data_IF_808413077790
#
_entry.id   IF_808413077790
#
_cell.length_a   1.000
_cell.length_b   1.000
_cell.length_c   1.000
_cell.angle_alpha   90.00
_cell.angle_beta   90.00
_cell.angle_gamma   90.00
#
_symmetry.space_group_name_H-M   'P 1'
#
loop_
_entity.id
_entity.type
_entity.pdbx_description
1 polymer ?
#
# COMPACT_ATOMS: atom_id res chain seq x y z
N UNK A 1 24.64 -1.69 -9.46
CA UNK A 1 25.28 -0.43 -9.27
C UNK A 1 24.86 0.02 -7.84
N UNK A 2 25.75 0.39 -6.09
CA UNK A 2 24.72 0.64 -5.41
C UNK A 2 24.65 2.46 -5.58
N UNK A 3 23.41 2.90 -5.06
CA UNK A 3 23.51 4.24 -5.10
C UNK A 3 24.05 5.18 -4.07
N UNK A 4 25.36 6.19 -4.16
CA UNK A 4 26.23 6.88 -3.12
C UNK A 4 25.15 7.53 -2.87
N UNK A 5 25.44 7.69 -1.10
CA UNK A 5 24.59 8.24 0.39
C UNK A 5 24.55 9.80 0.08
N UNK A 6 25.45 10.13 -0.52
CA UNK A 6 25.25 12.25 -0.47
C UNK A 6 24.69 12.47 -1.81
N UNK A 7 24.21 11.68 -2.78
CA UNK A 7 22.83 11.68 -4.03
C UNK A 7 22.10 11.46 -3.86
N UNK A 8 21.09 11.61 -2.87
CA UNK A 8 20.02 10.64 -2.60
C UNK A 8 18.19 11.53 -3.40
N UNK A 9 18.38 12.31 -3.44
CA UNK A 9 17.70 12.82 -4.64
C UNK A 9 18.10 12.88 -6.19
N UNK A 10 18.90 11.82 -6.26
CA UNK A 10 20.04 12.28 -7.79
C UNK A 10 19.59 11.00 -8.63
N UNK A 11 19.08 9.94 -8.47
CA UNK A 11 18.27 9.18 -9.33
C UNK A 11 18.51 7.88 -8.70
N UNK A 12 18.72 8.02 -7.46
CA UNK A 12 18.78 6.31 -6.47
C UNK A 12 17.19 5.98 -6.73
N UNK A 13 16.67 5.11 -6.86
CA UNK A 13 15.60 4.23 -7.12
C UNK A 13 15.42 3.78 -5.24
N UNK A 14 16.35 3.84 -4.70
CA UNK A 14 15.67 2.95 -3.13
C UNK A 14 15.33 4.11 -2.29
N UNK A 15 16.25 5.44 -2.39
CA UNK A 15 16.08 6.84 -1.99
C UNK A 15 14.54 7.47 -2.51
N UNK A 16 14.41 7.43 -3.73
CA UNK A 16 13.08 7.78 -4.73
C UNK A 16 11.99 6.71 -3.69
N UNK A 17 11.88 5.35 -3.47
CA UNK A 17 10.92 4.71 -3.19
C UNK A 17 10.81 5.16 -1.50
N UNK A 18 11.76 5.53 -0.83
CA UNK A 18 11.68 5.60 0.48
C UNK A 18 10.77 7.08 0.89
N UNK A 19 10.82 7.64 0.14
CA UNK A 19 10.93 9.35 0.19
C UNK A 19 9.40 9.29 -0.53
N UNK A 20 9.08 7.91 -1.14
CA UNK A 20 7.47 8.29 -1.79
C UNK A 20 6.86 7.84 -0.90
N UNK A 21 6.94 6.67 -0.24
CA UNK A 21 5.85 5.10 0.90
C UNK A 21 6.43 4.66 1.66
N UNK A 22 8.12 4.75 2.36
CA UNK A 22 8.77 3.82 2.86
C UNK A 22 8.71 4.24 4.35
N UNK A 23 7.66 5.00 5.07
CA UNK A 23 7.82 4.88 6.23
C UNK A 23 6.23 3.91 6.55
N UNK A 24 6.37 3.99 8.08
CA UNK A 24 5.10 2.25 8.32
C UNK A 24 4.04 2.29 8.05
N UNK A 25 3.90 4.20 8.32
CA UNK A 25 2.26 4.37 8.12
C UNK A 25 1.69 4.34 6.69
N UNK A 26 2.69 4.66 6.16
CA UNK A 26 1.93 4.59 4.44
C UNK A 26 2.24 3.49 3.77
N UNK A 27 3.42 2.60 4.28
CA UNK A 27 2.93 1.48 3.88
C UNK A 27 1.88 0.45 4.54
N UNK A 28 1.59 0.40 6.00
CA UNK A 28 0.36 -0.42 6.05
C UNK A 28 -1.25 0.50 5.27
N UNK A 29 -1.31 1.78 5.33
CA UNK A 29 -2.44 2.11 4.52
C UNK A 29 -2.42 1.82 2.97
N UNK A 30 -1.33 1.33 2.22
CA UNK A 30 -1.23 0.78 0.95
C UNK A 30 -1.62 -0.71 1.36
N UNK A 31 -0.88 -1.09 1.94
CA UNK A 31 -1.68 -3.16 2.94
C UNK A 31 -3.09 -3.19 2.79
N UNK A 32 -3.66 -1.89 3.45
CA UNK A 32 -5.12 -2.10 3.73
C UNK A 32 -5.61 -1.50 2.22
N UNK A 33 -5.42 -1.28 1.62
CA UNK A 33 -6.18 -0.85 0.38
C UNK A 33 -5.86 -2.09 -0.46
N UNK A 34 -4.72 -2.40 -0.42
CA UNK A 34 -4.57 -3.78 -1.60
C UNK A 34 -5.25 -5.19 -0.97
N UNK A 35 -5.11 -5.79 0.30
CA UNK A 35 -5.32 -7.04 0.99
C UNK A 35 -7.06 -6.94 1.60
N UNK A 36 -6.99 -5.77 2.37
CA UNK A 36 -7.56 -5.77 3.43
C UNK A 36 -9.35 -5.35 2.74
N UNK A 37 -8.98 -4.21 1.53
CA UNK A 37 -10.35 -3.63 0.78
C UNK A 37 -10.74 -2.65 2.04
N UNK A 38 -9.95 -1.64 2.78
CA UNK A 38 -10.06 -0.83 2.74
C UNK A 38 -10.14 0.33 2.01
N UNK A 39 -10.92 1.34 2.48
CA UNK A 39 -11.30 2.76 1.70
C UNK A 39 -12.03 3.71 1.94
N UNK A 40 -12.61 4.13 3.69
CA UNK A 40 -12.87 4.97 3.57
C UNK A 40 -11.39 5.46 4.95
N UNK A 41 -11.72 6.30 5.37
CA UNK A 41 -10.74 6.91 7.33
C UNK A 41 -11.37 6.22 8.28
N UNK A 42 -12.64 6.19 8.40
CA UNK A 42 -12.79 5.16 9.33
C UNK A 42 -12.06 3.71 9.16
N UNK A 43 -12.46 3.32 8.26
CA UNK A 43 -11.66 1.86 7.77
C UNK A 43 -10.27 2.09 8.26
N UNK A 44 -9.41 2.84 8.24
CA UNK A 44 -7.82 2.96 8.58
C UNK A 44 -7.56 3.24 10.11
N UNK A 45 -8.55 3.85 10.60
CA UNK A 45 -8.63 4.39 11.61
C UNK A 45 -8.88 3.04 12.75
N UNK A 46 -9.70 2.46 12.37
CA UNK A 46 -9.82 1.10 13.02
C UNK A 46 -9.59 0.15 12.94
N UNK A 47 -8.48 -0.04 11.83
CA UNK A 47 -7.94 -0.87 11.23
C UNK A 47 -6.71 -1.96 12.29
N UNK A 48 -7.08 -1.36 13.54
CA UNK A 48 -6.16 -2.20 14.70
C UNK A 48 -4.37 -2.41 14.68
N UNK A 49 -4.20 -1.38 14.27
CA UNK A 49 -2.64 -1.22 13.87
C UNK A 49 -2.05 0.31 15.30
N UNK A 50 -3.61 0.77 15.64
CA UNK A 50 -3.47 2.03 16.40
C UNK A 50 -2.84 3.61 15.90
N UNK A 51 -3.10 3.24 14.85
CA UNK A 51 -2.90 4.75 14.43
C UNK A 51 -3.42 6.12 14.60
N UNK A 52 -3.04 6.86 15.02
CA UNK A 52 -3.74 8.37 15.08
C UNK A 52 -4.35 9.32 14.14
N UNK A 53 -4.88 10.25 14.95
CA UNK A 53 -6.18 10.96 13.52
C UNK A 53 -5.07 11.64 12.89
N UNK A 54 -4.20 12.40 13.64
CA UNK A 54 -3.26 13.17 13.03
C UNK A 54 -2.17 12.88 11.87
N UNK A 55 -1.63 11.58 12.28
CA UNK A 55 -0.92 10.80 11.75
C UNK A 55 -1.51 10.28 10.03
N UNK A 56 -2.67 9.13 10.43
CA UNK A 56 -3.37 8.96 9.12
C UNK A 56 -3.59 10.20 8.26
N UNK A 57 -4.47 11.27 8.41
CA UNK A 57 -5.00 12.63 8.01
C UNK A 57 -3.42 13.09 7.33
N UNK A 58 -2.22 12.81 7.88
CA UNK A 58 -1.09 13.08 7.25
C UNK A 58 -0.86 12.53 5.94
N UNK A 59 -0.46 11.18 6.67
CA UNK A 59 -0.37 10.33 5.62
C UNK A 59 -1.05 9.98 4.32
N UNK A 60 -2.55 9.92 4.20
CA UNK A 60 -3.40 9.77 3.40
C UNK A 60 -3.15 11.15 2.42
N UNK A 61 -2.58 12.34 2.98
CA UNK A 61 -2.71 13.51 2.24
C UNK A 61 -1.59 13.49 1.65
N UNK A 62 -0.13 13.10 2.19
CA UNK A 62 1.17 13.11 1.40
C UNK A 62 0.95 11.61 0.36
N UNK A 63 0.28 10.57 0.23
CA UNK A 63 0.45 9.80 -0.54
C UNK A 63 -0.76 9.82 -1.68
N UNK A 64 -1.77 10.87 -1.67
CA UNK A 64 -2.51 11.70 -2.71
C UNK A 64 -1.64 12.38 -3.37
N UNK A 65 -0.44 13.31 -2.50
CA UNK A 65 0.08 14.56 -3.04
C UNK A 65 1.28 13.40 -4.01
N UNK A 66 1.29 12.10 -3.64
CA UNK A 66 3.11 11.55 -4.30
C UNK A 66 1.78 10.40 -5.40
N UNK A 67 0.81 10.74 -5.89
CA UNK A 67 0.09 10.57 -6.81
C UNK A 67 0.37 8.61 -6.18
N UNK A 68 -0.28 7.99 -5.37
CA UNK A 68 -0.14 7.39 -4.81
C UNK A 68 -1.62 6.54 -4.69
N UNK A 69 -2.40 7.46 -3.97
CA UNK A 69 -3.81 7.51 -3.97
C UNK A 69 -4.77 8.73 -4.51
N UNK A 70 -5.80 8.18 -4.77
CA UNK A 70 -6.89 9.07 -5.43
C UNK A 70 -7.80 8.94 -4.29
N UNK A 71 -8.48 10.14 -3.99
CA UNK A 71 -10.04 10.41 -3.35
C UNK A 71 -10.73 11.28 -4.21
N UNK A 72 -12.10 10.35 -3.29
CA UNK A 72 -13.80 10.99 -4.25
C UNK A 72 -14.56 10.92 -3.09
N UNK A 73 -15.31 11.85 -3.44
CA UNK A 73 -16.90 12.16 -2.61
C UNK A 73 -17.89 10.61 -3.13
N UNK A 74 -18.13 9.94 -1.79
CA UNK A 74 -19.07 8.47 -1.67
C UNK A 74 -19.79 9.16 -2.53
N UNK A 75 -20.51 8.33 -3.81
CA UNK A 75 -21.86 8.46 -4.01
C UNK A 75 -23.13 8.53 -3.13
N UNK A 76 -22.80 7.60 -2.37
CA UNK A 76 -24.53 7.50 -1.59
C UNK A 76 -24.23 8.48 -0.61
N UNK A 77 -22.83 8.77 -0.06
CA UNK A 77 -22.82 10.08 1.34
C UNK A 77 -21.43 10.77 0.69
N UNK A 78 -21.85 12.19 0.09
CA UNK A 78 -21.02 12.64 -0.23
C UNK A 78 -20.06 13.68 0.87
N UNK A 79 -20.24 13.46 2.26
CA UNK A 79 -19.72 13.99 3.31
C UNK A 79 -18.57 12.82 3.46
N UNK A 80 -18.71 11.82 3.12
CA UNK A 80 -17.59 10.51 3.33
C UNK A 80 -16.71 10.62 2.09
N UNK A 81 -15.37 10.29 2.07
CA UNK A 81 -14.29 10.46 1.21
C UNK A 81 -13.62 8.72 0.84
N UNK A 82 -13.67 8.51 -0.46
CA UNK A 82 -13.13 7.16 -0.52
C UNK A 82 -12.14 7.26 -1.11
N UNK A 83 -10.94 6.51 -0.85
CA UNK A 83 -9.65 6.31 -0.92
C UNK A 83 -9.33 5.14 -2.01
N UNK A 84 -8.83 5.12 -2.97
CA UNK A 84 -8.20 4.20 -3.54
C UNK A 84 -6.67 4.16 -4.21
N UNK A 85 -6.42 3.16 -4.48
CA UNK A 85 -5.10 3.51 -5.13
C UNK A 85 -5.40 3.67 -6.83
N UNK A 86 -4.30 4.67 -7.34
CA UNK A 86 -4.02 5.07 -8.53
C UNK A 86 -3.18 3.56 -9.40
N UNK A 87 -3.06 3.99 -10.23
CA UNK A 87 -1.83 2.41 -11.35
C UNK A 87 -0.89 2.90 -10.31
N UNK A 88 -0.18 3.66 -10.16
CA UNK A 88 1.29 3.83 -9.24
C UNK A 88 1.53 3.33 -7.96
N UNK A 89 0.17 3.92 -7.05
CA UNK A 89 -0.10 2.85 -5.78
C UNK A 89 -0.13 1.44 -6.09
N UNK A 90 -0.98 1.26 -7.50
CA UNK A 90 -1.29 -0.70 -7.42
C UNK A 90 0.08 -1.40 -7.73
N UNK A 91 0.77 -0.47 -8.69
CA UNK A 91 1.97 -1.38 -8.97
C UNK A 91 2.66 -1.43 -7.55
N UNK A 92 2.81 -0.95 -6.44
CA UNK A 92 2.97 -1.08 -5.15
C UNK A 92 2.79 -2.50 -4.48
N UNK A 93 2.00 -3.48 -5.32
CA UNK A 93 1.97 -4.87 -4.55
C UNK A 93 2.80 -5.87 -4.46
N UNK A 94 3.76 -5.66 -5.73
CA UNK A 94 4.98 -6.74 -5.34
C UNK A 94 5.60 -6.25 -4.19
N UNK A 95 6.14 -4.82 -4.18
CA UNK A 95 6.42 -4.65 -2.59
C UNK A 95 5.93 -5.14 -1.38
N UNK A 96 4.95 -4.91 -1.76
CA UNK A 96 4.14 -5.62 0.01
C UNK A 96 4.04 -6.81 -0.14
N UNK A 97 3.86 -7.51 -1.32
CA UNK A 97 4.13 -9.09 -1.39
C UNK A 97 5.29 -9.52 -1.25
N UNK A 98 6.42 -8.75 -1.22
CA UNK A 98 7.97 -9.09 -0.73
C UNK A 98 7.85 -9.32 0.35
N UNK A 99 7.23 -8.20 1.12
CA UNK A 99 7.69 -7.93 3.03
C UNK A 99 7.11 -9.27 3.27
N UNK A 100 5.81 -9.77 3.28
CA UNK A 100 5.17 -11.22 2.98
C UNK A 100 6.01 -12.50 3.39
N UNK A 101 6.35 -11.96 2.26
CA UNK A 101 7.71 -13.24 1.47
C UNK A 101 8.45 -13.41 2.81
N UNK A 102 9.57 -12.03 3.30
CA UNK A 102 10.35 -11.98 3.74
C UNK A 102 10.04 -12.21 5.54
N UNK A 103 8.63 -11.59 5.59
CA UNK A 103 8.05 -11.97 7.07
C UNK A 103 8.11 -13.49 7.11
N UNK A 104 7.41 -14.11 6.58
CA UNK A 104 6.70 -15.52 6.82
C UNK A 104 7.99 -16.22 6.46
N UNK A 105 9.08 -15.73 5.88
CA UNK A 105 10.67 -16.64 6.24
C UNK A 105 10.66 -16.66 7.96
N UNK A 106 11.04 -15.56 8.33
CA UNK A 106 11.58 -15.47 9.47
C UNK A 106 11.03 -15.23 10.94
N UNK A 107 9.35 -14.70 10.17
CA UNK A 107 8.59 -14.63 11.85
C UNK A 107 7.86 -15.72 11.91
N UNK A 108 8.45 -16.51 12.98
CA UNK A 108 7.48 -17.77 13.79
C UNK A 108 6.74 -17.53 13.89
N UNK A 109 5.56 -16.15 14.37
CA UNK A 109 4.64 -15.92 15.09
C UNK A 109 3.64 -15.55 14.32
N UNK A 110 4.23 -15.42 12.49
CA UNK A 110 3.09 -14.70 11.43
C UNK A 110 1.98 -15.35 11.50
N UNK A 111 0.85 -14.41 11.21
CA UNK A 111 -0.74 -14.65 10.82
C UNK A 111 -1.16 -14.63 9.52
N UNK A 112 -0.21 -14.72 9.08
CA UNK A 112 -0.07 -14.69 7.13
C UNK A 112 -0.77 -15.58 6.81
N UNK A 113 -1.97 -15.89 6.20
CA UNK A 113 -2.32 -17.33 5.65
C UNK A 113 -1.38 -17.95 4.27
N UNK A 114 -1.43 -18.85 4.59
CA UNK A 114 -0.34 -19.85 3.77
C UNK A 114 -0.79 -19.64 2.71
N UNK A 115 -1.97 -20.33 1.86
CA UNK A 115 -2.59 -19.56 0.78
C UNK A 115 -2.26 -18.85 0.14
N UNK A 116 -1.78 -17.70 0.65
CA UNK A 116 -1.87 -15.99 0.29
C UNK A 116 -0.59 -15.83 0.39
N UNK A 117 0.55 -16.69 1.10
CA UNK A 117 1.77 -16.70 1.09
C UNK A 117 2.35 -17.12 -0.51
N UNK A 118 1.27 -18.58 -0.57
CA UNK A 118 1.77 -19.21 -1.68
C UNK A 118 1.57 -18.62 -3.01
N UNK A 119 0.85 -17.70 -2.87
CA UNK A 119 0.13 -16.93 -4.56
C UNK A 119 0.82 -16.28 -4.66
N UNK A 120 1.40 -15.18 -3.38
CA UNK A 120 2.45 -14.33 -3.65
C UNK A 120 3.89 -14.33 -3.96
N UNK A 121 4.18 -15.77 -3.76
CA UNK A 121 5.21 -16.69 -4.34
C UNK A 121 5.41 -17.02 -5.63
N UNK A 122 4.10 -17.79 -6.16
CA UNK A 122 4.14 -18.71 -7.44
C UNK A 122 3.18 -18.02 -8.18
N UNK A 123 1.82 -17.58 -7.91
CA UNK A 123 1.24 -17.03 -9.05
C UNK A 123 0.89 -15.83 -8.60
N UNK A 124 1.58 -14.54 -8.59
CA UNK A 124 1.70 -12.97 -8.53
C UNK A 124 0.32 -12.46 -8.98
N UNK A 125 0.53 -13.36 -10.75
CA UNK A 125 -0.43 -12.53 -11.91
C UNK A 125 -1.86 -12.84 -11.43
N UNK A 126 -2.08 -14.03 -10.83
CA UNK A 126 -3.72 -14.38 -10.47
C UNK A 126 -3.91 -14.07 -9.11
N UNK A 127 -3.26 -13.55 -8.56
CA UNK A 127 -3.34 -12.69 -7.26
C UNK A 127 -3.60 -11.12 -7.75
N UNK A 128 -2.88 -10.73 -8.49
CA UNK A 128 -2.84 -9.33 -8.94
C UNK A 128 -3.98 -8.75 -9.56
N UNK A 129 -4.65 -9.62 -10.37
CA UNK A 129 -5.56 -9.73 -11.27
C UNK A 129 -6.94 -9.63 -9.99
N UNK A 130 -6.66 -10.80 -9.36
CA UNK A 130 -7.86 -10.64 -7.97
C UNK A 130 -8.02 -9.51 -6.92
N UNK A 131 -7.12 -8.96 -7.00
CA UNK A 131 -7.00 -7.66 -6.67
C UNK A 131 -6.94 -6.30 -6.80
N UNK A 132 -7.15 -6.37 -7.97
CA UNK A 132 -6.66 -5.03 -8.52
C UNK A 132 -8.40 -4.35 -8.99
N UNK A 133 -8.06 -3.23 -8.07
CA UNK A 133 -9.18 -2.00 -8.05
C UNK A 133 -10.14 -2.10 -9.68
N UNK A 134 -11.10 -2.13 -9.18
CA UNK A 134 -11.94 -2.13 -10.52
C UNK A 134 -11.94 -0.88 -11.36
N UNK A 135 -11.71 0.40 -10.75
CA UNK A 135 -11.34 1.57 -11.92
C UNK A 135 -10.50 1.78 -12.44
N UNK A 136 -9.37 0.96 -12.22
CA UNK A 136 -8.17 0.88 -13.28
C UNK A 136 -8.03 0.51 -14.42
N UNK A 137 -8.60 -0.61 -14.38
CA UNK A 137 -9.23 -1.50 -15.84
C UNK A 137 -7.90 -2.41 -16.02
N UNK A 138 -7.33 -2.92 -16.74
CA UNK A 138 -6.67 -3.79 -17.15
C UNK A 138 -5.41 -3.28 -18.16
N UNK A 139 -4.34 -4.36 -17.47
CA UNK A 139 -2.86 -3.90 -18.30
C UNK A 139 -2.63 -4.46 -18.98
#
# INVERSE_FOLDING_TARGET
>A
MLCPSKIRHNGCPVTYALDSFGDRWSLLIIRDLLLRGFSTYGDFLDGGEGISTNILADRLKFLEANGILSKTPDPENRRRIIYALTEKGFDLAPVIFDLFLWSAQYDPETKAPKELVEKMAKDRESLLADIRPAGLGTK
#
